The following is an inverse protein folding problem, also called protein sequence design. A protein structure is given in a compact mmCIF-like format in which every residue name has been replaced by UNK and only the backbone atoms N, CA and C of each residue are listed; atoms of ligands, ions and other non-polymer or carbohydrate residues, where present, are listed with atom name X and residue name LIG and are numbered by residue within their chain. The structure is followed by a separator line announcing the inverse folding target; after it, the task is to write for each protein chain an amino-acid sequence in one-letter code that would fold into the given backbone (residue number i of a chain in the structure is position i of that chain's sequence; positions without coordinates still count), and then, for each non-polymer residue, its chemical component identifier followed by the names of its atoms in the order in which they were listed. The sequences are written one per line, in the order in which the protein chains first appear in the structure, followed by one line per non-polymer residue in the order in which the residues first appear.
data_IF_382877235939
#
_entry.id   IF_382877235939
#
_cell.length_a   1.000
_cell.length_b   1.000
_cell.length_c   1.000
_cell.angle_alpha   90.00
_cell.angle_beta   90.00
_cell.angle_gamma   90.00
#
_symmetry.space_group_name_H-M   'P 1'
#
loop_
_entity.id
_entity.type
_entity.pdbx_description
1 polymer ?
#
# COMPACT_ATOMS: atom_id res chain seq x y z
N UNK A 1 -0.71 13.21 15.81
CA UNK A 1 -0.37 11.50 15.81
C UNK A 1 -0.06 10.58 14.80
N UNK A 2 0.00 10.73 13.77
CA UNK A 2 1.11 9.90 12.77
C UNK A 2 2.40 9.26 13.37
N UNK A 3 3.63 10.27 13.72
CA UNK A 3 4.70 9.68 14.33
C UNK A 3 4.53 8.80 15.30
N UNK A 4 3.60 9.38 16.36
CA UNK A 4 3.80 8.23 17.86
C UNK A 4 3.40 7.05 17.14
N UNK A 5 1.79 6.56 16.53
CA UNK A 5 1.55 5.23 16.11
C UNK A 5 2.34 4.76 15.06
N UNK A 6 3.36 5.29 13.94
CA UNK A 6 4.70 5.24 13.39
C UNK A 6 5.86 4.20 14.41
N UNK A 7 6.01 5.15 15.54
CA UNK A 7 6.84 5.31 16.56
C UNK A 7 7.03 3.52 17.24
N UNK A 8 5.12 3.76 17.87
CA UNK A 8 4.81 2.42 18.26
C UNK A 8 5.00 1.24 17.54
N UNK A 9 4.72 1.07 16.20
CA UNK A 9 4.58 0.10 15.27
C UNK A 9 6.05 -0.42 15.34
N UNK A 10 7.29 0.37 15.28
CA UNK A 10 8.18 -0.03 15.18
C UNK A 10 9.00 -0.61 16.60
N UNK A 11 8.61 -0.13 17.47
CA UNK A 11 8.80 -0.73 18.38
C UNK A 11 7.88 -1.98 19.21
N UNK A 12 6.95 -2.51 18.39
CA UNK A 12 6.50 -3.16 18.25
C UNK A 12 7.18 -4.18 17.81
N UNK A 13 7.80 -4.22 16.67
CA UNK A 13 8.25 -4.75 15.42
C UNK A 13 9.86 -5.40 16.09
N UNK A 14 10.47 -4.39 17.44
CA UNK A 14 11.76 -4.90 17.26
C UNK A 14 11.77 -5.99 18.48
N UNK A 15 10.11 -6.11 19.39
CA UNK A 15 10.48 -6.87 20.30
C UNK A 15 10.45 -8.64 19.59
N UNK A 16 9.91 -8.66 18.62
CA UNK A 16 10.13 -10.28 17.83
C UNK A 16 11.19 -10.42 17.40
N UNK A 17 12.43 -10.09 17.58
CA UNK A 17 14.00 -10.03 16.83
C UNK A 17 13.79 -10.16 15.75
N UNK A 18 13.05 -10.76 14.83
CA UNK A 18 13.22 -10.83 13.53
C UNK A 18 13.55 -9.63 12.29
N UNK A 19 15.20 -9.26 12.38
CA UNK A 19 15.88 -8.29 11.67
C UNK A 19 15.37 -8.34 10.17
N UNK A 20 14.61 -9.93 9.55
CA UNK A 20 13.99 -9.66 7.93
C UNK A 20 12.47 -8.99 8.16
N UNK A 21 11.41 -9.04 9.44
CA UNK A 21 10.42 -8.64 9.27
C UNK A 21 10.76 -6.96 9.75
N UNK A 22 11.71 -6.73 10.44
CA UNK A 22 11.97 -5.10 10.30
C UNK A 22 12.38 -4.44 9.18
N UNK A 23 13.07 -5.28 8.22
CA UNK A 23 13.50 -4.93 7.00
C UNK A 23 12.22 -4.83 5.72
N UNK A 24 11.57 -5.62 5.85
CA UNK A 24 10.75 -5.96 5.37
C UNK A 24 9.43 -4.68 5.59
N UNK A 25 9.54 -4.43 6.58
CA UNK A 25 8.33 -3.29 7.56
C UNK A 25 9.01 -1.78 7.06
N UNK A 26 10.27 -2.26 7.53
CA UNK A 26 11.11 -0.31 6.69
C UNK A 26 10.96 -0.46 5.29
N UNK A 27 11.34 -1.35 4.49
CA UNK A 27 11.33 -1.24 3.34
C UNK A 27 10.21 -0.59 2.23
N UNK A 28 8.69 -1.30 3.18
CA UNK A 28 7.37 -1.26 2.77
C UNK A 28 7.49 0.70 3.00
N UNK A 29 7.23 0.73 3.99
CA UNK A 29 7.53 2.60 4.61
C UNK A 29 7.83 3.03 3.82
N UNK A 30 8.92 3.13 3.33
CA UNK A 30 10.09 3.80 2.80
C UNK A 30 9.40 3.95 1.44
N UNK A 31 8.47 2.53 0.40
CA UNK A 31 8.39 2.57 -0.79
C UNK A 31 6.48 3.74 -1.01
N UNK A 32 5.89 3.10 0.09
CA UNK A 32 4.85 4.32 0.33
C UNK A 32 4.72 5.35 0.30
N UNK A 33 6.05 5.96 1.17
CA UNK A 33 6.45 7.76 1.02
C UNK A 33 6.55 7.85 -0.18
N UNK A 34 7.76 6.97 -0.63
CA UNK A 34 7.74 7.20 -2.60
C UNK A 34 6.60 7.47 -3.23
N UNK A 35 5.55 6.42 -2.93
CA UNK A 35 4.02 6.51 -3.91
C UNK A 35 3.39 7.50 -3.68
N UNK A 36 3.80 8.11 -2.46
CA UNK A 36 2.76 9.52 -1.80
C UNK A 36 3.46 10.62 -2.73
N UNK A 37 4.79 10.96 -2.60
CA UNK A 37 5.59 11.71 -3.37
C UNK A 37 5.42 11.25 -5.05
N UNK A 38 5.25 10.40 -5.28
CA UNK A 38 4.97 10.75 -6.86
C UNK A 38 3.77 10.95 -7.33
N UNK A 39 2.80 10.38 -6.80
CA UNK A 39 1.15 10.62 -6.79
C UNK A 39 1.11 12.27 -6.45
N UNK A 40 1.60 12.99 -5.67
CA UNK A 40 2.08 14.82 -6.00
C UNK A 40 2.53 15.14 -6.82
N UNK A 41 3.58 14.65 -7.61
CA UNK A 41 4.12 14.99 -9.23
C UNK A 41 3.55 14.77 -9.93
N UNK A 42 2.54 13.76 -10.19
CA UNK A 42 2.07 13.24 -11.37
C UNK A 42 0.28 13.66 -11.25
N UNK A 43 -0.17 14.02 -9.77
CA UNK A 43 -1.13 15.23 -9.83
C UNK A 43 -1.36 16.42 -10.86
N UNK A 44 -2.11 16.59 -11.50
CA UNK A 44 -2.78 17.46 -12.72
C UNK A 44 -1.57 17.21 -13.65
N UNK A 45 -1.25 16.13 -14.06
CA UNK A 45 -0.87 15.65 -14.98
C UNK A 45 -1.79 14.89 -16.12
N UNK A 46 -2.16 15.50 -17.17
CA UNK A 46 -2.96 14.59 -17.92
C UNK A 46 -2.33 13.72 -19.11
N UNK A 47 -0.33 14.08 -19.18
CA UNK A 47 -0.50 13.02 -19.97
C UNK A 47 0.06 11.71 -18.95
N UNK A 48 -0.11 11.42 -18.34
CA UNK A 48 0.01 10.51 -16.95
C UNK A 48 -0.81 9.06 -17.61
N UNK A 49 0.04 8.38 -18.13
CA UNK A 49 -0.02 6.87 -18.51
C UNK A 49 -0.56 5.70 -17.10
N UNK A 50 -0.93 4.78 -18.05
CA UNK A 50 -1.45 3.57 -17.30
C UNK A 50 -0.02 3.06 -16.54
N UNK A 51 0.99 2.94 -16.88
CA UNK A 51 1.83 2.67 -16.33
C UNK A 51 2.64 3.37 -15.30
N UNK A 52 2.27 4.69 -15.02
CA UNK A 52 2.39 5.48 -14.19
C UNK A 52 1.62 5.63 -13.16
N UNK A 53 0.16 5.17 -13.53
CA UNK A 53 -0.54 4.95 -12.15
C UNK A 53 -0.30 3.51 -11.63
N UNK A 54 -0.11 2.87 -12.53
CA UNK A 54 0.06 1.58 -11.50
C UNK A 54 0.92 1.57 -10.94
N UNK A 55 2.36 2.42 -10.87
CA UNK A 55 3.25 2.30 -9.88
C UNK A 55 2.70 3.19 -8.74
N UNK A 56 1.96 4.32 -9.06
CA UNK A 56 1.55 5.05 -7.87
C UNK A 56 0.89 3.99 -6.85
N UNK A 57 -0.38 3.57 -7.13
CA UNK A 57 -1.07 2.88 -6.27
C UNK A 57 -0.01 1.09 -6.09
N UNK A 58 0.55 0.73 -6.78
CA UNK A 58 1.40 -0.35 -6.46
C UNK A 58 2.27 0.54 -5.30
N UNK A 59 3.12 1.46 -5.38
CA UNK A 59 3.92 1.84 -4.22
C UNK A 59 3.09 2.31 -3.15
N UNK A 60 2.21 2.94 -3.21
CA UNK A 60 1.22 3.39 -1.85
C UNK A 60 0.66 3.07 -1.25
N UNK A 61 -0.32 1.75 -1.94
CA UNK A 61 -1.38 0.59 -1.43
C UNK A 61 -0.87 -0.48 -1.38
N UNK A 62 -0.73 -0.86 -2.56
CA UNK A 62 -0.32 -2.17 -2.72
C UNK A 62 0.83 -2.76 -2.40
N UNK A 63 2.11 -2.38 -1.64
CA UNK A 63 3.26 -2.94 -1.05
C UNK A 63 3.12 -2.89 0.72
N UNK A 64 2.23 -2.31 1.10
CA UNK A 64 1.59 -2.39 2.41
C UNK A 64 0.92 -4.11 2.98
N UNK A 65 0.34 -4.22 1.52
CA UNK A 65 -0.47 -5.83 1.49
C UNK A 65 0.68 -6.56 1.39
N UNK A 66 1.74 -6.68 0.52
CA UNK A 66 2.72 -7.38 0.13
C UNK A 66 3.58 -7.59 1.25
N UNK A 67 3.27 -6.31 2.04
CA UNK A 67 4.66 -6.74 3.25
C UNK A 67 3.96 -7.84 4.54
N UNK A 68 2.38 -7.05 4.72
CA UNK A 68 1.97 -7.76 5.53
C UNK A 68 1.58 -9.36 5.11
N UNK A 69 1.11 -9.75 4.23
CA UNK A 69 1.30 -11.45 3.55
C UNK A 69 2.66 -11.52 3.63
N UNK A 70 4.18 -11.33 3.10
CA UNK A 70 5.16 -11.55 3.29
C UNK A 70 6.07 -11.86 4.87
N UNK A 71 5.46 -11.06 6.30
CA UNK A 71 6.04 -11.52 7.29
C UNK A 71 5.31 -12.59 7.81
N UNK A 72 4.22 -12.94 7.94
CA UNK A 72 3.73 -13.86 8.50
C UNK A 72 4.28 -15.18 7.92
N UNK A 73 4.48 -16.05 6.65
CA UNK A 73 5.35 -17.06 6.75
C UNK A 73 7.00 -16.91 7.19
N UNK A 74 7.24 -15.55 7.43
CA UNK A 74 8.94 -14.96 7.37
C UNK A 74 8.64 -15.77 9.24
N UNK A 75 8.22 -15.12 9.55
CA UNK A 75 7.51 -15.17 11.34
C UNK A 75 7.61 -16.71 11.53
N UNK A 76 6.80 -18.21 10.60
CA UNK A 76 6.88 -18.88 10.57
C UNK A 76 7.77 -19.80 10.25
N UNK A 77 8.92 -19.37 9.66
CA UNK A 77 10.20 -20.63 9.43
C UNK A 77 9.44 -21.37 8.12
N UNK A 78 8.62 -20.24 7.18
CA UNK A 78 8.39 -21.23 6.12
C UNK A 78 9.46 -21.24 4.61
N UNK A 79 9.34 -21.62 3.83
CA UNK A 79 10.53 -21.96 2.81
C UNK A 79 10.43 -20.52 1.96
N UNK A 80 11.23 -20.37 1.49
CA UNK A 80 11.38 -18.50 0.08
C UNK A 80 10.19 -19.11 -0.54
N UNK A 81 9.37 -20.32 -1.26
CA UNK A 81 8.84 -19.99 -1.97
C UNK A 81 7.35 -19.74 -1.67
N UNK A 82 7.35 -20.34 -0.06
CA UNK A 82 5.94 -19.87 0.22
C UNK A 82 5.64 -18.28 0.56
N UNK A 83 7.02 -17.57 1.27
CA UNK A 83 6.95 -16.25 1.16
C UNK A 83 7.11 -15.67 0.12
N UNK A 84 7.16 -15.64 -0.73
CA UNK A 84 7.22 -15.19 -2.48
C UNK A 84 5.68 -15.40 -3.16
N UNK A 85 5.07 -16.55 -2.60
CA UNK A 85 3.96 -16.71 -3.13
C UNK A 85 3.09 -15.76 -2.14
N UNK A 86 3.25 -15.63 -0.86
CA UNK A 86 2.04 -14.92 -0.18
C UNK A 86 2.88 -13.17 -0.21
N UNK A 87 3.77 -12.94 -0.36
CA UNK A 87 4.35 -11.66 -1.38
C UNK A 87 3.45 -11.12 -2.40
N UNK A 88 3.18 -12.15 -3.73
CA UNK A 88 3.01 -11.99 -4.49
C UNK A 88 1.28 -11.82 -4.56
N UNK A 89 0.72 -12.64 -3.92
CA UNK A 89 -1.28 -12.57 -3.55
C UNK A 89 -1.21 -10.97 -2.49
N UNK A 90 -0.09 -10.60 -2.18
CA UNK A 90 -0.62 -9.46 -1.41
C UNK A 90 -0.66 -8.37 -2.21
N UNK A 91 0.89 -8.40 -3.29
CA UNK A 91 0.67 -7.40 -3.92
C UNK A 91 -0.75 -7.17 -4.53
N UNK A 92 -1.20 -8.18 -5.44
CA UNK A 92 -2.40 -8.11 -6.62
C UNK A 92 -3.58 -7.97 -6.09
N UNK A 93 -3.55 -8.56 -4.49
CA UNK A 93 -5.13 -7.92 -3.76
C UNK A 93 -4.97 -6.54 -3.58
N UNK A 94 -3.57 -6.24 -3.14
CA UNK A 94 -3.61 -4.35 -3.01
C UNK A 94 -4.10 -3.77 -4.22
N UNK A 95 -3.39 -3.99 -5.41
CA UNK A 95 -3.65 -3.43 -6.54
C UNK A 95 -4.92 -3.40 -6.96
N UNK A 96 -5.71 -4.83 -7.01
CA UNK A 96 -7.10 -4.64 -6.55
C UNK A 96 -8.01 -3.77 -6.25
N UNK A 97 -8.03 -3.59 -4.99
CA UNK A 97 -8.28 -3.15 -3.47
C UNK A 97 -8.12 -1.67 -4.11
N UNK A 98 -7.08 -1.01 -4.57
CA UNK A 98 -7.19 0.76 -4.64
C UNK A 98 -7.72 0.64 -6.48
N UNK A 99 -7.77 -0.40 -7.92
CA UNK A 99 -8.28 0.19 -8.81
C UNK A 99 -10.25 0.25 -7.71
N UNK A 100 -10.45 -0.95 -7.09
CA UNK A 100 -11.78 -0.80 -6.49
C UNK A 100 -12.35 0.50 -6.03
N UNK A 101 -11.42 1.11 -5.17
CA UNK A 101 -11.32 2.19 -4.30
C UNK A 101 -11.72 3.55 -5.47
N UNK A 102 -10.99 3.41 -6.50
CA UNK A 102 -10.90 4.22 -7.05
C UNK A 102 -12.13 4.42 -7.78
N UNK A 103 -12.16 3.64 -8.55
CA UNK A 103 -13.95 3.26 -9.52
C UNK A 103 -14.92 3.64 -8.57
N UNK A 104 -14.54 2.98 -6.98
CA UNK A 104 -15.95 3.38 -6.52
C UNK A 104 -16.01 4.97 -5.67
N UNK A 105 -15.08 5.80 -5.90
CA UNK A 105 -15.30 7.16 -6.23
C UNK A 105 -16.32 7.64 -6.93
N UNK A 106 -15.85 6.85 -8.44
CA UNK A 106 -16.76 7.62 -9.64
C UNK A 106 -17.96 7.11 -9.64
N UNK A 107 -18.23 6.56 -9.09
CA UNK A 107 -19.44 5.46 -8.89
C UNK A 107 -20.90 6.63 -8.21
N UNK A 108 -21.35 6.97 -8.23
CA UNK A 108 -22.45 7.37 -7.55
C UNK A 108 -23.61 6.66 -6.91
N UNK A 109 -23.59 5.34 -6.53
CA UNK A 109 -23.92 4.64 -5.10
C UNK A 109 -23.03 4.49 -3.94
N UNK A 110 -22.55 5.82 -3.66
CA UNK A 110 -21.63 6.04 -2.21
C UNK A 110 -22.64 6.73 -1.09
N UNK A 111 -24.01 6.14 -1.73
CA UNK A 111 -25.20 6.85 -0.17
C UNK A 111 -24.33 5.71 1.66
N UNK A 112 -23.67 4.76 1.05
CA UNK A 112 -23.60 3.93 2.17
C UNK A 112 -21.76 4.32 2.39
N UNK A 113 -20.90 4.71 1.81
CA UNK A 113 -19.61 5.17 2.07
C UNK A 113 -19.24 6.21 2.87
N UNK A 114 -20.08 7.25 3.17
CA UNK A 114 -19.64 8.28 4.13
C UNK A 114 -18.70 9.18 3.28
N UNK A 115 -18.56 9.03 2.31
CA UNK A 115 -17.25 10.00 1.50
C UNK A 115 -17.84 10.76 0.47
N UNK A 116 -17.84 11.69 0.07
CA UNK A 116 -18.76 12.99 -1.13
C UNK A 116 -18.01 12.32 -2.38
N UNK A 117 -18.71 12.29 -3.71
CA UNK A 117 -18.86 11.90 -4.97
C UNK A 117 -17.61 12.83 -5.46
N UNK A 118 -16.81 12.74 -6.26
CA UNK A 118 -15.38 13.00 -6.69
C UNK A 118 -14.53 13.27 -6.34
N UNK A 119 -14.31 13.07 -5.25
CA UNK A 119 -12.91 13.76 -4.14
C UNK A 119 -11.83 13.99 -5.12
N UNK A 120 -11.59 12.80 -5.59
CA UNK A 120 -10.27 12.25 -6.53
C UNK A 120 -10.04 13.11 -7.97
N UNK A 121 -11.70 13.75 -8.56
CA UNK A 121 -11.77 14.85 -9.85
C UNK A 121 -11.31 16.29 -9.23
N UNK A 122 -11.53 16.03 -7.77
CA UNK A 122 -12.02 17.89 -7.47
C UNK A 122 -10.31 18.14 -6.51
N UNK A 123 -9.24 16.74 -6.29
CA UNK A 123 -7.87 16.90 -6.02
C UNK A 123 -7.06 17.21 -7.49
N UNK A 124 -7.40 16.71 -8.11
CA UNK A 124 -6.61 16.66 -9.75
C UNK A 124 -6.85 15.77 -10.35
#
# INVERSE_FOLDING_TARGET
VGDFLFSRAFQLMTRDGSLEVLRILSDASAVIAEGEVMQLLTSNDLETDEAAYLRVIESKTAKLFEAACQIGPVVADRPAADIEALARYGMALGVIFQLTDDLLDYSAEQAALGKTIGDDFREG
#
